data_IF_453863766110
#
_entry.id   IF_453863766110
#
_cell.length_a   1.000
_cell.length_b   1.000
_cell.length_c   1.000
_cell.angle_alpha   90.00
_cell.angle_beta   90.00
_cell.angle_gamma   90.00
#
_symmetry.space_group_name_H-M   'P 1'
#
loop_
_entity.id
_entity.type
_entity.pdbx_description
1 polymer ?
#
# COMPACT_ATOMS: atom_id res chain seq x y z
N UNK A 1 -16.23 28.37 -3.55
CA UNK A 1 -16.33 27.44 -5.02
C UNK A 1 -15.84 26.23 -4.68
N UNK A 2 -16.41 24.84 -5.34
CA UNK A 2 -15.92 23.93 -4.56
C UNK A 2 -14.74 23.19 -5.29
N UNK A 3 -14.53 24.15 -6.88
CA UNK A 3 -13.00 23.59 -7.26
C UNK A 3 -11.87 24.28 -6.16
N UNK A 4 -12.20 25.08 -5.43
CA UNK A 4 -11.12 25.58 -4.50
C UNK A 4 -10.38 25.26 -3.85
N UNK A 5 -12.21 24.24 -3.14
CA UNK A 5 -11.59 23.26 -1.95
C UNK A 5 -10.57 21.74 -2.11
N UNK A 6 -10.84 21.83 -3.47
CA UNK A 6 -10.57 20.52 -3.88
C UNK A 6 -8.81 20.46 -4.24
N UNK A 7 -8.69 22.03 -4.86
CA UNK A 7 -6.99 22.41 -4.82
C UNK A 7 -6.40 22.61 -3.89
N UNK A 8 -6.99 23.46 -2.79
CA UNK A 8 -6.78 23.41 -1.17
C UNK A 8 -5.91 23.02 -0.73
N UNK A 9 -6.84 21.35 -0.08
CA UNK A 9 -5.96 20.41 0.63
C UNK A 9 -6.59 19.06 -0.02
N UNK A 10 -6.26 18.83 -1.36
CA UNK A 10 -6.64 17.87 -2.27
C UNK A 10 -6.19 15.92 -1.07
N UNK A 11 -5.30 16.33 -0.46
CA UNK A 11 -4.83 14.83 0.23
C UNK A 11 -5.78 14.93 1.54
N UNK A 12 -6.13 15.89 1.76
CA UNK A 12 -7.34 15.58 3.14
C UNK A 12 -8.18 15.23 2.76
N UNK A 13 -8.67 14.63 1.41
CA UNK A 13 -10.03 14.10 0.95
C UNK A 13 -9.77 12.56 1.31
N UNK A 14 -11.19 12.35 1.75
CA UNK A 14 -10.90 11.03 2.17
C UNK A 14 -10.80 10.31 1.02
N UNK A 15 -11.84 10.24 -0.19
CA UNK A 15 -11.55 9.87 -1.55
C UNK A 15 -10.22 9.87 -2.07
N UNK A 16 -9.63 10.98 -2.24
CA UNK A 16 -8.82 11.39 -2.87
C UNK A 16 -7.02 10.10 -2.09
N UNK A 17 -7.49 10.61 -0.36
CA UNK A 17 -6.27 9.43 -0.10
C UNK A 17 -6.44 8.09 -0.51
N UNK A 18 -8.10 7.49 -0.35
CA UNK A 18 -8.22 5.82 -1.08
C UNK A 18 -7.53 6.12 -2.19
N UNK A 19 -7.70 6.75 -3.14
CA UNK A 19 -6.97 6.43 -4.35
C UNK A 19 -5.21 6.65 -4.49
N UNK A 20 -4.81 7.36 -3.75
CA UNK A 20 -3.21 7.46 -3.33
C UNK A 20 -2.95 6.19 -3.00
N UNK A 21 -3.79 5.80 -1.96
CA UNK A 21 -2.98 4.37 -1.40
C UNK A 21 -3.33 3.33 -2.01
N UNK A 22 -4.54 3.33 -2.87
CA UNK A 22 -4.62 2.40 -3.97
C UNK A 22 -3.62 2.23 -4.78
N UNK A 23 -2.81 3.01 -5.22
CA UNK A 23 -1.95 3.48 -6.16
C UNK A 23 -0.87 3.00 -5.60
N UNK A 24 -0.69 3.71 -4.59
CA UNK A 24 0.51 2.68 -3.69
C UNK A 24 0.61 1.56 -3.64
N UNK A 25 -0.78 0.49 -3.25
CA UNK A 25 -0.35 -0.93 -2.88
C UNK A 25 -0.39 -1.57 -4.27
N UNK A 26 -1.34 -0.68 -5.69
CA UNK A 26 -0.67 -1.65 -6.70
C UNK A 26 0.85 -1.79 -6.98
N UNK A 27 1.94 -0.55 -7.18
CA UNK A 27 3.00 -0.31 -7.50
C UNK A 27 3.68 -1.36 -6.07
N UNK A 28 3.35 -1.60 -4.85
CA UNK A 28 3.72 -2.27 -4.00
C UNK A 28 3.77 -3.73 -4.47
N UNK A 29 2.57 -4.45 -4.99
CA UNK A 29 2.18 -5.65 -5.65
C UNK A 29 2.99 -6.13 -6.62
N UNK A 30 2.98 -4.80 -8.05
CA UNK A 30 4.19 -4.98 -8.76
C UNK A 30 5.50 -6.00 -8.46
N UNK A 31 5.83 -5.13 -7.34
CA UNK A 31 6.89 -5.29 -6.76
C UNK A 31 7.34 -6.60 -6.00
N UNK A 32 6.49 -6.67 -5.27
CA UNK A 32 6.19 -8.68 -4.62
C UNK A 32 5.97 -9.22 -5.97
N UNK A 33 5.33 -8.92 -7.18
CA UNK A 33 4.96 -9.81 -8.37
C UNK A 33 6.24 -10.24 -8.85
N UNK A 34 7.47 -9.76 -8.95
CA UNK A 34 8.47 -9.70 -9.34
C UNK A 34 9.11 -10.85 -8.70
N UNK A 35 9.62 -10.64 -7.27
CA UNK A 35 9.92 -11.28 -6.51
C UNK A 35 9.52 -12.81 -5.92
N UNK A 36 8.31 -13.08 -6.44
CA UNK A 36 7.72 -13.76 -6.15
C UNK A 36 7.32 -14.75 -7.73
N UNK A 37 7.53 -14.25 -9.30
CA UNK A 37 7.63 -14.94 -9.72
C UNK A 37 5.75 -15.30 -10.03
N UNK A 38 5.27 -14.16 -9.50
CA UNK A 38 3.88 -14.16 -9.77
C UNK A 38 3.20 -13.53 -10.47
N UNK A 39 1.75 -13.66 -11.04
CA UNK A 39 0.86 -12.37 -12.14
C UNK A 39 0.56 -11.14 -10.70
N UNK A 40 0.70 -9.99 -11.13
CA UNK A 40 1.02 -8.76 -10.03
C UNK A 40 -1.00 -8.52 -9.64
N UNK A 41 -2.08 -9.52 -10.25
CA UNK A 41 -3.20 -9.79 -9.26
C UNK A 41 -3.36 -10.63 -8.54
N UNK A 42 -1.82 -11.75 -8.69
CA UNK A 42 -2.13 -12.80 -7.58
C UNK A 42 -1.45 -11.91 -5.80
N UNK A 43 -0.46 -10.88 -6.61
CA UNK A 43 0.40 -10.65 -5.75
C UNK A 43 -0.38 -9.31 -5.12
N UNK A 44 -1.40 -8.75 -5.61
CA UNK A 44 -2.45 -7.37 -5.36
C UNK A 44 -3.46 -8.69 -3.94
N UNK A 45 -3.76 -9.85 -4.52
CA UNK A 45 -4.79 -10.37 -3.72
C UNK A 45 -3.90 -11.24 -1.95
N UNK A 46 -2.85 -10.95 -2.32
CA UNK A 46 -1.75 -11.59 -1.42
C UNK A 46 -1.26 -10.64 -0.03
N UNK A 47 -1.24 -9.57 -0.99
CA UNK A 47 -0.93 -8.22 0.12
C UNK A 47 -2.30 -7.76 0.64
N UNK A 48 -3.07 -7.87 -0.03
CA UNK A 48 -4.68 -7.10 0.74
C UNK A 48 -4.71 -7.86 1.88
N UNK A 49 -4.31 -9.58 2.00
CA UNK A 49 -4.77 -10.31 3.09
C UNK A 49 -3.55 -10.18 4.14
N UNK A 50 -2.43 -9.67 3.70
CA UNK A 50 -1.40 -9.44 4.76
C UNK A 50 -1.50 -8.97 6.01
N UNK A 51 -0.85 -8.92 7.35
CA UNK A 51 -0.68 -7.89 8.20
C UNK A 51 -0.05 -6.57 7.84
N UNK A 52 0.81 -6.86 6.72
CA UNK A 52 1.63 -5.58 6.17
C UNK A 52 0.52 -4.69 5.68
N UNK A 53 -0.25 -5.14 4.88
CA UNK A 53 -1.53 -4.52 4.61
C UNK A 53 -2.28 -3.59 5.48
N UNK A 54 -2.47 -3.88 6.93
CA UNK A 54 -3.37 -3.75 7.57
C UNK A 54 -2.63 -2.47 8.04
N UNK A 55 -1.24 -3.03 8.73
CA UNK A 55 0.08 -1.68 9.20
C UNK A 55 -0.16 -0.65 8.17
N UNK A 56 0.05 -0.64 6.87
CA UNK A 56 -0.02 0.35 5.98
C UNK A 56 -0.98 1.33 5.84
N UNK A 57 -2.15 0.79 6.48
CA UNK A 57 -3.55 1.18 6.20
C UNK A 57 -3.31 2.33 7.57
N UNK A 58 -2.95 1.92 8.81
CA UNK A 58 -2.89 2.06 9.92
C UNK A 58 -1.89 3.23 10.01
N UNK A 59 -2.56 4.54 10.49
CA UNK A 59 -1.28 5.49 10.52
C UNK A 59 -0.62 5.18 11.98
N UNK A 60 -1.24 4.76 12.66
CA UNK A 60 -0.47 4.61 14.47
C UNK A 60 0.71 4.21 13.50
N UNK A 61 0.96 2.98 12.91
CA UNK A 61 2.01 2.27 12.79
C UNK A 61 3.32 2.91 12.10
N UNK A 62 3.13 4.25 11.24
CA UNK A 62 4.04 4.79 10.61
C UNK A 62 4.71 3.96 9.36
N UNK A 63 4.21 2.87 9.12
CA UNK A 63 4.33 2.19 7.29
C UNK A 63 4.10 3.16 6.61
N UNK A 64 3.36 3.77 6.37
CA UNK A 64 2.83 4.62 5.28
C UNK A 64 3.70 5.75 4.81
N UNK A 65 5.01 5.89 5.64
CA UNK A 65 5.62 6.78 5.63
C UNK A 65 7.19 6.34 4.87
N UNK A 66 7.34 5.35 4.73
CA UNK A 66 8.41 4.27 4.18
C UNK A 66 8.27 4.34 2.84
N UNK A 67 8.77 3.92 2.05
CA UNK A 67 8.70 3.58 0.82
C UNK A 67 8.14 2.01 0.08
N UNK A 68 7.95 2.58 -1.59
CA UNK A 68 7.20 0.89 -1.58
C UNK A 68 8.28 -0.47 -1.11
N UNK A 69 9.41 -0.30 -1.89
CA UNK A 69 10.67 -1.17 -1.40
C UNK A 69 10.41 -1.52 0.10
N UNK A 70 10.76 -0.74 0.60
CA UNK A 70 10.63 -1.05 2.07
C UNK A 70 9.20 -1.63 2.97
N UNK A 71 8.48 -1.35 2.11
CA UNK A 71 7.22 -2.05 2.62
C UNK A 71 6.84 -3.62 1.82
N UNK A 72 7.57 -3.50 0.73
CA UNK A 72 7.35 -5.01 0.38
C UNK A 72 8.61 -5.71 0.94
N UNK A 73 9.34 -5.76 1.60
CA UNK A 73 10.44 -5.80 2.44
C UNK A 73 9.56 -6.73 3.32
N UNK A 74 9.05 -5.98 4.65
CA UNK A 74 8.28 -5.82 5.45
C UNK A 74 7.29 -6.93 5.00
N UNK A 75 6.38 -7.48 3.62
CA UNK A 75 5.88 -8.37 3.69
C UNK A 75 6.93 -9.71 3.61
N UNK A 76 7.55 -9.14 2.73
CA UNK A 76 8.52 -10.34 2.84
C UNK A 76 8.98 -11.32 4.04
N UNK A 77 8.96 -10.54 5.32
CA UNK A 77 9.34 -10.82 6.75
C UNK A 77 8.25 -11.38 7.25
N UNK A 78 7.04 -10.97 6.78
CA UNK A 78 6.04 -11.05 7.92
C UNK A 78 6.02 -12.96 7.33
N UNK A 79 5.73 -13.30 5.80
CA UNK A 79 5.92 -14.06 5.14
C UNK A 79 7.04 -15.10 5.91
N UNK A 80 7.71 -14.66 5.41
CA UNK A 80 8.97 -16.04 6.40
C UNK A 80 8.62 -16.31 7.75
N UNK A 81 8.44 -15.09 8.36
CA UNK A 81 7.55 -15.06 10.21
C UNK A 81 6.62 -16.50 10.01
N UNK A 82 5.89 -16.76 9.40
CA UNK A 82 4.98 -17.69 9.25
C UNK A 82 4.56 -18.96 8.79
N UNK A 83 6.35 -19.31 8.49
CA UNK A 83 6.47 -20.86 8.46
C UNK A 83 6.82 -21.25 9.88
#
# INVERSE_FOLDING_TARGET
MMEQNLYDSPTKSPIIQEIIMSNRIDAISVILAERLCITDIQALKLFYASQTCAHLHDKSTGLYLYGDHYIADEYMREMEGRQ
#
